data_IF_877541861085
#
_entry.id   IF_877541861085
#
_cell.length_a   1.000
_cell.length_b   1.000
_cell.length_c   1.000
_cell.angle_alpha   90.00
_cell.angle_beta   90.00
_cell.angle_gamma   90.00
#
_symmetry.space_group_name_H-M   'P 1'
#
loop_
_entity.id
_entity.type
_entity.pdbx_description
1 polymer ?
#
# COMPACT_ATOMS: atom_id res chain seq x y z
N UNK A 1 -38.92 -29.88 -6.13
CA UNK A 1 -39.65 -29.83 -7.28
C UNK A 1 -40.41 -27.87 -6.54
N UNK A 2 -39.75 -27.56 -7.89
CA UNK A 2 -39.98 -26.18 -7.84
C UNK A 2 -41.37 -25.68 -8.90
N UNK A 3 -42.62 -25.02 -8.30
CA UNK A 3 -43.73 -24.50 -9.66
C UNK A 3 -43.69 -23.65 -9.81
N UNK A 4 -43.89 -22.89 -10.74
CA UNK A 4 -43.87 -21.24 -11.25
C UNK A 4 -45.14 -21.17 -11.06
N UNK A 5 -45.67 -20.80 -9.94
CA UNK A 5 -47.38 -20.71 -10.26
C UNK A 5 -47.99 -19.47 -11.00
N UNK A 6 -48.18 -20.00 -12.58
CA UNK A 6 -49.13 -19.45 -13.11
C UNK A 6 -50.21 -20.15 -13.15
N UNK A 7 -51.19 -20.32 -12.56
CA UNK A 7 -53.10 -20.46 -13.07
C UNK A 7 -53.56 -19.51 -13.44
N UNK A 8 -54.89 -19.94 -13.74
CA UNK A 8 -56.37 -19.46 -13.74
C UNK A 8 -56.64 -18.20 -12.65
N UNK A 9 -56.32 -18.11 -11.55
CA UNK A 9 -56.91 -17.75 -10.39
C UNK A 9 -55.26 -16.80 -10.28
N UNK A 10 -54.83 -15.86 -10.58
CA UNK A 10 -54.28 -14.78 -9.66
C UNK A 10 -53.61 -14.61 -8.83
N UNK A 11 -52.55 -14.49 -7.86
CA UNK A 11 -51.96 -13.82 -6.90
C UNK A 11 -53.76 -12.36 -6.45
N UNK A 12 -53.93 -13.25 -5.01
CA UNK A 12 -55.07 -12.89 -4.06
C UNK A 12 -53.66 -12.05 -3.77
N UNK A 13 -54.24 -10.40 -4.32
CA UNK A 13 -53.44 -9.18 -2.94
C UNK A 13 -54.52 -9.04 -2.07
N UNK A 14 -54.10 -10.03 -0.71
CA UNK A 14 -53.73 -9.78 0.58
C UNK A 14 -53.87 -8.24 0.73
N UNK A 15 -54.77 -7.10 1.30
CA UNK A 15 -54.96 -6.11 1.22
C UNK A 15 -53.42 -5.66 1.56
N UNK A 16 -52.35 -5.06 1.15
CA UNK A 16 -51.11 -4.83 1.55
C UNK A 16 -51.66 -3.05 2.06
N UNK A 17 -52.17 -2.77 3.01
CA UNK A 17 -52.78 -1.70 3.56
C UNK A 17 -51.30 -0.38 3.91
N UNK A 18 -51.41 0.43 2.59
CA UNK A 18 -50.42 1.58 2.67
C UNK A 18 -50.73 2.22 4.25
N UNK A 19 -49.55 1.68 5.38
CA UNK A 19 -49.21 2.35 6.32
C UNK A 19 -49.24 4.10 6.56
N UNK A 20 -49.06 4.96 5.47
CA UNK A 20 -49.04 6.24 5.04
C UNK A 20 -50.11 6.64 5.05
N UNK A 21 -51.49 6.12 3.88
CA UNK A 21 -52.77 6.45 4.15
C UNK A 21 -53.09 7.09 4.85
N UNK A 22 -53.40 6.84 6.43
CA UNK A 22 -53.79 7.66 7.05
C UNK A 22 -53.26 8.84 7.78
N UNK A 23 -52.28 9.01 7.02
CA UNK A 23 -51.38 10.52 6.93
C UNK A 23 -50.72 10.79 8.79
N UNK A 24 -50.26 9.66 9.17
CA UNK A 24 -49.27 9.00 10.55
C UNK A 24 -48.55 10.51 11.27
N UNK A 25 -47.74 10.81 10.56
CA UNK A 25 -46.82 11.88 10.75
C UNK A 25 -47.69 13.48 10.96
N UNK A 26 -48.74 13.50 10.78
CA UNK A 26 -49.68 14.85 10.89
C UNK A 26 -49.03 15.99 9.90
N UNK A 27 -49.52 17.27 10.33
CA UNK A 27 -48.64 18.71 9.72
C UNK A 27 -47.20 18.80 9.83
N UNK A 28 -46.44 17.67 11.09
CA UNK A 28 -45.09 17.92 11.38
C UNK A 28 -44.48 17.08 10.82
N UNK A 29 -44.80 16.82 9.74
CA UNK A 29 -43.87 15.76 8.97
C UNK A 29 -44.07 15.18 7.62
N UNK A 30 -43.34 14.27 6.78
CA UNK A 30 -43.72 13.31 5.77
C UNK A 30 -43.29 11.71 5.99
N UNK A 31 -44.38 11.11 5.65
CA UNK A 31 -44.39 9.76 5.84
C UNK A 31 -43.68 9.46 4.99
N UNK A 32 -42.70 7.84 5.40
CA UNK A 32 -42.15 6.97 4.53
C UNK A 32 -42.46 5.52 4.66
N UNK A 33 -42.94 5.07 3.55
CA UNK A 33 -43.15 3.55 4.03
C UNK A 33 -41.85 2.40 4.12
N UNK A 34 -42.05 1.99 5.41
CA UNK A 34 -40.90 0.85 5.68
C UNK A 34 -41.85 -0.29 4.91
N UNK A 35 -40.87 -1.97 4.89
CA UNK A 35 -41.21 -2.96 4.61
C UNK A 35 -42.39 -3.56 5.73
N UNK A 36 -43.12 -4.57 4.91
CA UNK A 36 -43.94 -5.22 5.97
C UNK A 36 -44.98 -4.21 7.11
N UNK A 37 -45.27 -3.54 6.30
CA UNK A 37 -46.52 -2.44 6.91
C UNK A 37 -46.33 -1.29 7.98
N UNK A 38 -45.05 -1.41 7.81
CA UNK A 38 -44.82 -0.18 8.94
C UNK A 38 -44.23 1.08 7.69
N UNK A 39 -44.04 2.17 8.74
CA UNK A 39 -43.70 3.57 8.26
C UNK A 39 -43.21 4.02 9.60
N UNK A 40 -42.11 5.49 8.56
CA UNK A 40 -41.23 6.44 9.50
C UNK A 40 -41.51 6.83 9.08
N UNK A 41 -41.96 8.53 10.01
CA UNK A 41 -41.82 10.06 9.57
C UNK A 41 -40.19 10.68 9.62
N UNK A 42 -40.46 11.65 8.55
CA UNK A 42 -38.99 12.25 8.64
C UNK A 42 -39.75 13.72 8.98
N UNK A 43 -39.47 14.37 10.07
CA UNK A 43 -39.88 15.72 10.92
C UNK A 43 -39.40 16.57 9.78
N UNK A 44 -40.46 17.87 10.21
CA UNK A 44 -39.98 19.31 9.31
C UNK A 44 -39.23 19.81 10.54
N UNK A 45 -38.43 20.92 10.23
CA UNK A 45 -37.76 21.77 11.11
C UNK A 45 -38.77 22.44 12.45
N UNK A 46 -38.22 22.57 13.32
CA UNK A 46 -39.24 22.56 14.24
C UNK A 46 -40.22 21.59 15.29
N UNK A 47 -40.41 19.90 14.56
CA UNK A 47 -40.98 19.36 15.11
C UNK A 47 -40.15 17.70 15.60
N UNK A 48 -40.58 17.38 16.56
CA UNK A 48 -40.07 15.78 16.57
C UNK A 48 -41.18 14.73 17.07
N UNK A 49 -40.70 13.40 17.81
CA UNK A 49 -41.37 12.42 17.96
C UNK A 49 -41.81 11.36 16.80
N UNK A 50 -42.29 10.36 16.75
CA UNK A 50 -42.25 9.20 16.32
C UNK A 50 -43.36 9.68 15.12
N UNK A 51 -44.37 10.45 15.50
CA UNK A 51 -45.21 10.83 14.51
C UNK A 51 -44.94 12.24 13.90
N UNK A 52 -44.16 13.03 14.49
CA UNK A 52 -44.00 14.48 14.64
C UNK A 52 -45.08 15.31 15.13
N UNK A 53 -45.52 15.02 16.37
CA UNK A 53 -46.38 15.39 17.59
C UNK A 53 -46.33 16.42 18.32
N UNK A 54 -44.84 15.89 18.66
CA UNK A 54 -44.01 17.10 19.27
C UNK A 54 -43.45 18.41 18.85
N UNK A 55 -43.85 19.87 19.26
CA UNK A 55 -42.81 20.45 18.17
C UNK A 55 -41.72 20.51 19.61
N UNK A 56 -40.48 20.98 18.69
CA UNK A 56 -39.48 21.42 19.98
C UNK A 56 -39.25 22.37 20.86
N UNK A 57 -40.02 23.43 20.88
CA UNK A 57 -40.47 24.53 21.22
C UNK A 57 -41.37 23.26 22.80
N UNK A 58 -41.89 22.26 22.92
CA UNK A 58 -42.53 22.10 24.43
C UNK A 58 -41.58 20.83 24.32
N UNK A 59 -40.93 19.85 24.31
CA UNK A 59 -40.11 18.97 24.61
C UNK A 59 -38.51 19.46 25.03
N UNK A 60 -38.35 20.46 25.76
CA UNK A 60 -37.54 21.17 26.80
C UNK A 60 -35.80 20.97 25.93
N UNK A 61 -36.01 21.07 24.77
CA UNK A 61 -34.63 21.31 23.71
C UNK A 61 -35.09 22.67 23.93
N UNK A 62 -33.74 23.60 24.24
CA UNK A 62 -34.29 25.17 23.84
C UNK A 62 -32.48 25.18 24.46
N UNK A 63 -32.16 26.05 23.52
CA UNK A 63 -30.69 26.67 24.24
C UNK A 63 -30.78 27.81 24.70
N UNK A 64 -31.73 28.16 25.70
CA UNK A 64 -32.29 28.90 26.40
C UNK A 64 -33.36 28.80 27.58
N UNK A 65 -32.83 28.26 28.82
CA UNK A 65 -31.24 28.46 29.41
C UNK A 65 -30.29 28.66 28.42
N UNK A 66 -28.83 28.22 28.61
CA UNK A 66 -28.28 27.99 27.96
C UNK A 66 -27.40 26.77 28.90
N UNK A 67 -27.92 24.95 28.26
CA UNK A 67 -27.34 23.82 28.95
C UNK A 67 -25.84 23.66 28.74
N UNK A 68 -25.18 24.19 27.84
CA UNK A 68 -23.46 23.75 27.54
C UNK A 68 -23.36 24.64 29.11
N UNK A 69 -22.24 23.57 29.65
CA UNK A 69 -21.26 23.87 30.89
C UNK A 69 -20.48 24.98 30.64
N UNK A 70 -19.21 24.95 31.44
CA UNK A 70 -18.34 26.13 31.08
C UNK A 70 -18.11 26.96 30.23
N UNK A 71 -19.00 27.56 29.59
CA UNK A 71 -19.36 29.18 28.89
C UNK A 71 -19.24 28.34 27.68
N UNK A 72 -19.57 27.02 27.20
CA UNK A 72 -20.05 26.17 25.85
C UNK A 72 -20.89 26.69 25.08
N UNK A 73 -20.50 27.01 23.66
CA UNK A 73 -21.85 27.44 23.22
C UNK A 73 -22.88 26.03 22.38
N UNK A 74 -23.97 27.01 22.80
CA UNK A 74 -25.22 26.16 22.29
C UNK A 74 -25.83 26.18 21.00
N UNK A 75 -25.98 24.91 20.13
CA UNK A 75 -26.23 25.20 18.27
C UNK A 75 -27.42 23.92 18.51
N UNK A 76 -28.88 24.58 18.00
CA UNK A 76 -29.84 23.76 17.84
C UNK A 76 -29.75 23.11 16.54
N UNK A 77 -29.38 21.32 16.71
CA UNK A 77 -29.35 20.79 15.48
C UNK A 77 -30.87 19.92 14.53
N UNK A 78 -30.72 19.74 13.67
CA UNK A 78 -31.94 19.31 13.11
C UNK A 78 -32.58 18.06 13.07
N UNK A 79 -31.29 16.94 13.70
CA UNK A 79 -31.10 15.78 13.69
C UNK A 79 -31.46 15.43 14.97
N UNK A 80 -30.64 16.00 16.15
CA UNK A 80 -30.90 15.22 17.58
C UNK A 80 -31.40 16.71 18.36
N UNK A 81 -31.88 17.73 18.27
CA UNK A 81 -32.30 18.92 18.85
C UNK A 81 -31.51 19.72 19.63
N UNK A 82 -30.20 19.40 20.00
CA UNK A 82 -29.04 20.73 20.17
C UNK A 82 -27.72 19.74 20.53
N UNK A 83 -26.77 20.54 20.20
CA UNK A 83 -25.28 20.44 20.24
C UNK A 83 -24.61 21.32 21.10
N UNK A 84 -23.67 21.16 21.90
CA UNK A 84 -22.60 21.89 22.55
C UNK A 84 -21.10 21.88 21.84
N UNK A 85 -20.34 23.36 21.41
CA UNK A 85 -19.53 23.47 21.11
C UNK A 85 -18.41 23.94 22.31
N UNK A 86 -17.52 23.23 22.45
CA UNK A 86 -16.75 23.92 24.02
C UNK A 86 -15.72 24.58 23.57
N UNK A 87 -15.57 25.08 24.88
CA UNK A 87 -13.98 26.40 25.17
C UNK A 87 -13.28 25.50 25.05
N UNK A 88 -12.15 26.41 24.93
CA UNK A 88 -10.65 25.42 25.22
C UNK A 88 -10.42 25.05 26.47
N UNK A 89 -10.01 23.79 26.73
CA UNK A 89 -9.93 23.54 28.18
C UNK A 89 -11.04 21.73 28.24
N UNK A 90 -12.07 22.22 27.29
CA UNK A 90 -13.64 21.14 27.75
C UNK A 90 -13.95 20.55 26.81
N UNK A 91 -14.17 19.38 27.10
CA UNK A 91 -15.17 18.33 25.92
C UNK A 91 -16.24 17.67 26.56
N UNK A 92 -17.07 16.61 25.62
CA UNK A 92 -17.93 15.95 25.79
C UNK A 92 -19.71 16.76 25.81
N UNK A 93 -20.35 16.21 25.43
CA UNK A 93 -21.41 16.49 25.34
C UNK A 93 -22.18 17.93 25.74
N UNK A 94 -22.04 18.09 27.01
CA UNK A 94 -22.28 19.49 27.81
C UNK A 94 -21.03 20.25 28.16
N UNK A 95 -20.36 19.85 27.49
CA UNK A 95 -19.03 20.90 27.97
C UNK A 95 -18.24 20.42 29.37
N UNK A 96 -18.84 19.66 30.50
CA UNK A 96 -18.45 19.42 31.56
C UNK A 96 -17.21 18.52 32.11
N UNK A 97 -16.90 18.44 30.78
CA UNK A 97 -15.46 17.51 31.14
C UNK A 97 -14.59 18.43 30.64
N UNK A 98 -13.12 18.40 31.66
CA UNK A 98 -11.87 18.92 31.65
C UNK A 98 -10.90 18.21 30.51
N UNK A 99 -10.91 19.05 29.38
CA UNK A 99 -9.33 18.21 28.75
C UNK A 99 -7.87 18.75 29.65
N UNK A 100 -7.21 18.42 29.53
CA UNK A 100 -5.96 18.84 29.65
C UNK A 100 -5.30 18.22 28.32
N UNK A 101 -5.32 20.07 27.49
CA UNK A 101 -3.90 19.89 26.52
C UNK A 101 -2.39 19.72 26.78
N UNK A 102 -1.50 18.56 26.34
CA UNK A 102 -0.25 19.54 26.12
C UNK A 102 0.43 18.90 25.13
N UNK A 103 1.93 18.90 25.01
CA UNK A 103 2.89 18.87 23.59
C UNK A 103 3.33 19.69 23.29
N UNK A 104 3.51 20.16 21.78
CA UNK A 104 4.37 21.37 21.35
C UNK A 104 4.97 20.46 20.40
N UNK A 105 6.02 21.40 19.34
CA UNK A 105 6.99 21.25 18.68
C UNK A 105 8.54 20.99 18.86
N UNK A 106 9.03 20.00 18.91
CA UNK A 106 10.43 19.45 19.29
C UNK A 106 11.11 19.60 18.40
N UNK A 107 12.23 20.71 18.37
CA UNK A 107 13.35 20.44 17.32
C UNK A 107 14.71 20.33 17.92
N UNK A 108 15.02 18.94 17.83
CA UNK A 108 16.25 18.23 18.14
C UNK A 108 16.49 17.24 17.42
N UNK A 109 17.86 16.70 16.64
CA UNK A 109 18.08 15.35 16.32
C UNK A 109 18.07 13.97 17.29
N UNK A 110 17.80 14.68 18.56
CA UNK A 110 17.40 13.47 19.70
C UNK A 110 16.64 13.74 20.70
N UNK A 111 16.10 13.15 21.85
CA UNK A 111 15.22 12.98 22.33
C UNK A 111 14.20 12.13 23.11
N UNK A 112 13.54 12.39 24.38
CA UNK A 112 12.86 11.76 24.69
C UNK A 112 11.47 12.39 25.19
N UNK A 113 10.26 12.05 24.88
CA UNK A 113 9.35 12.30 25.62
C UNK A 113 8.49 10.91 26.32
N UNK A 114 7.94 11.59 27.50
CA UNK A 114 7.24 10.55 28.53
C UNK A 114 6.17 11.02 28.94
N UNK A 115 5.06 10.39 29.24
CA UNK A 115 4.08 11.02 30.19
C UNK A 115 4.69 11.34 31.57
N UNK A 116 3.76 12.32 32.22
CA UNK A 116 4.01 12.76 33.48
C UNK A 116 3.28 11.09 34.26
N UNK A 117 3.92 10.73 35.47
CA UNK A 117 2.59 9.25 36.19
C UNK A 117 2.00 10.40 37.18
N UNK A 118 1.06 11.91 36.89
CA UNK A 118 0.67 12.48 37.60
C UNK A 118 -0.90 11.36 37.75
N UNK A 119 -1.31 10.72 38.74
CA UNK A 119 -3.03 10.54 38.84
C UNK A 119 -3.77 11.88 38.84
N UNK A 120 -3.97 11.27 37.35
CA UNK A 120 -5.43 12.37 36.68
C UNK A 120 -6.57 12.18 37.20
N UNK A 121 -7.53 13.51 37.41
CA UNK A 121 -8.85 12.93 38.32
C UNK A 121 -9.34 11.86 37.02
N UNK A 122 -10.61 11.35 37.46
CA UNK A 122 -11.29 10.40 37.20
C UNK A 122 -12.53 11.12 36.50
N UNK A 123 -12.41 11.06 35.05
CA UNK A 123 -13.15 11.86 33.85
C UNK A 123 -12.19 12.53 33.58
N UNK A 124 -11.11 12.89 33.73
CA UNK A 124 -9.95 13.87 32.90
C UNK A 124 -10.02 13.22 31.65
N UNK A 125 -10.16 14.02 30.34
CA UNK A 125 -9.67 13.51 28.73
C UNK A 125 -8.02 14.45 28.81
N UNK A 126 -7.14 13.54 28.42
CA UNK A 126 -5.74 14.13 28.19
C UNK A 126 -5.69 14.03 26.87
N UNK A 127 -5.06 14.97 26.08
CA UNK A 127 -5.14 14.82 24.50
C UNK A 127 -3.96 15.90 24.43
N UNK A 128 -2.38 14.98 24.84
CA UNK A 128 -1.28 15.57 24.37
C UNK A 128 -0.42 15.32 23.00
N UNK A 129 -0.22 16.16 22.35
CA UNK A 129 0.53 16.37 20.39
C UNK A 129 1.52 16.88 20.85
N UNK A 130 2.61 16.20 20.33
CA UNK A 130 3.63 16.29 20.11
C UNK A 130 4.19 16.01 18.69
N UNK A 131 4.89 17.29 18.19
CA UNK A 131 5.88 17.38 16.78
C UNK A 131 6.97 17.37 17.09
N UNK A 132 7.63 15.77 16.57
CA UNK A 132 8.82 15.89 16.94
C UNK A 132 9.60 16.29 15.51
N UNK A 133 10.73 17.25 15.41
CA UNK A 133 11.27 17.59 14.21
C UNK A 133 12.56 17.46 14.64
N UNK A 134 13.43 16.65 13.19
CA UNK A 134 15.06 16.70 13.25
C UNK A 134 15.27 18.00 13.14
N UNK A 135 15.11 18.96 12.39
CA UNK A 135 15.72 20.10 12.45
C UNK A 135 16.32 19.90 10.86
N UNK A 136 16.54 17.99 10.14
CA UNK A 136 17.19 18.42 9.14
C UNK A 136 16.04 17.80 8.04
N UNK A 137 16.32 18.27 7.17
CA UNK A 137 15.32 18.21 6.31
C UNK A 137 15.20 16.94 5.42
N UNK A 138 16.14 16.03 5.59
CA UNK A 138 16.83 14.83 4.82
C UNK A 138 16.93 13.81 5.58
N UNK A 139 16.20 13.95 7.19
CA UNK A 139 16.65 12.86 7.78
C UNK A 139 15.44 11.46 8.08
N UNK A 140 15.23 10.43 8.54
CA UNK A 140 14.46 10.00 9.11
C UNK A 140 14.35 10.12 10.73
N UNK A 141 13.37 9.44 11.59
CA UNK A 141 13.28 9.40 12.66
C UNK A 141 13.33 8.04 13.51
N UNK A 142 14.18 7.20 14.01
CA UNK A 142 14.32 6.00 14.88
C UNK A 142 13.38 6.26 15.89
N UNK A 143 12.66 5.65 16.36
CA UNK A 143 11.73 5.78 17.29
C UNK A 143 11.86 4.31 18.17
N UNK A 144 12.25 4.85 19.52
CA UNK A 144 12.73 3.26 20.14
C UNK A 144 11.73 3.87 21.45
N UNK A 145 11.13 2.39 21.70
CA UNK A 145 10.00 2.51 22.97
C UNK A 145 10.35 1.95 23.90
N UNK A 146 9.98 2.09 25.06
CA UNK A 146 11.02 1.57 26.25
C UNK A 146 10.29 0.92 26.46
N UNK A 147 11.18 -0.64 27.53
CA UNK A 147 10.33 -1.68 27.82
C UNK A 147 9.30 -1.95 28.39
N UNK A 148 9.53 -0.41 29.39
CA UNK A 148 8.19 -0.97 30.26
C UNK A 148 6.83 -0.01 29.88
N UNK A 149 6.79 0.36 28.13
CA UNK A 149 5.66 1.01 27.51
C UNK A 149 4.28 0.24 27.96
N UNK A 150 3.37 1.26 28.59
CA UNK A 150 2.04 1.18 28.96
C UNK A 150 1.14 2.28 28.65
N UNK A 151 0.02 1.91 28.40
CA UNK A 151 -1.20 2.94 27.99
C UNK A 151 -2.33 1.72 28.76
N UNK A 152 -2.83 2.17 29.67
CA UNK A 152 -4.28 0.95 29.36
C UNK A 152 -5.83 1.33 28.49
N UNK A 153 -5.83 0.48 27.78
CA UNK A 153 -6.71 0.01 26.99
C UNK A 153 -7.77 -0.99 27.82
N UNK A 154 -8.61 -0.58 28.08
CA UNK A 154 -10.08 -1.69 28.32
C UNK A 154 -10.20 -2.69 27.69
N UNK A 155 -10.23 -2.35 26.39
CA UNK A 155 -10.38 -3.16 25.18
C UNK A 155 -9.16 -4.04 24.66
N UNK A 156 -8.03 -3.40 24.94
CA UNK A 156 -6.80 -3.90 24.68
C UNK A 156 -6.15 -3.64 22.91
N UNK A 157 -7.31 -3.13 22.22
CA UNK A 157 -7.39 -2.65 20.97
C UNK A 157 -7.01 -1.75 20.90
N UNK A 158 -6.68 -0.84 21.64
CA UNK A 158 -6.08 0.65 21.78
C UNK A 158 -7.45 1.61 20.80
N UNK A 159 -8.23 1.71 21.02
CA UNK A 159 -9.12 2.02 20.24
C UNK A 159 -9.54 3.42 21.41
N UNK A 160 -9.91 2.98 22.67
CA UNK A 160 -9.75 4.17 23.72
C UNK A 160 -8.96 5.18 24.49
N UNK A 161 -7.72 4.13 24.51
CA UNK A 161 -6.44 5.73 25.09
C UNK A 161 -5.56 4.43 24.04
N UNK A 162 -4.42 5.52 23.91
CA UNK A 162 -3.51 4.82 23.20
C UNK A 162 -2.06 5.89 22.61
N UNK A 163 -1.38 6.12 22.10
CA UNK A 163 -0.10 6.60 21.83
C UNK A 163 -0.68 6.16 20.15
N UNK A 164 -0.88 7.03 19.44
CA UNK A 164 -0.94 7.27 18.28
C UNK A 164 0.36 7.72 17.41
N UNK A 165 1.03 7.11 16.10
CA UNK A 165 2.14 8.05 15.56
C UNK A 165 2.27 8.44 14.35
N UNK A 166 2.43 9.09 13.48
CA UNK A 166 1.83 9.50 12.17
C UNK A 166 3.08 10.08 11.67
N UNK A 167 3.35 10.32 10.43
CA UNK A 167 4.57 10.20 9.70
C UNK A 167 3.80 11.93 8.76
N UNK A 168 5.22 12.39 9.34
CA UNK A 168 4.91 13.83 8.64
C UNK A 168 4.46 15.13 9.37
N UNK A 169 4.38 16.14 9.44
CA UNK A 169 3.41 17.48 9.33
C UNK A 169 2.39 17.97 9.01
N UNK A 170 1.35 17.01 8.16
CA UNK A 170 0.13 17.00 7.59
C UNK A 170 -0.90 17.16 8.74
N UNK A 171 -2.20 17.59 8.42
CA UNK A 171 -3.28 17.80 9.18
C UNK A 171 -3.39 15.97 9.78
N UNK A 172 -4.29 16.14 10.09
CA UNK A 172 -4.62 14.62 10.82
C UNK A 172 -5.26 13.62 10.06
N UNK A 173 -5.94 14.44 9.12
CA UNK A 173 -6.60 13.58 8.07
C UNK A 173 -6.00 13.37 6.67
N UNK A 174 -5.08 14.00 6.94
CA UNK A 174 -4.11 13.50 5.56
C UNK A 174 -2.62 13.01 6.28
N UNK A 175 -1.97 12.49 7.11
CA UNK A 175 -1.10 12.05 7.44
C UNK A 175 -1.34 11.04 7.62
N UNK A 176 -0.39 9.98 7.20
CA UNK A 176 -0.24 8.04 7.09
C UNK A 176 -0.03 7.97 8.54
N UNK A 177 -0.51 6.88 9.21
CA UNK A 177 -0.76 6.34 10.97
C UNK A 177 0.27 5.24 10.57
N UNK A 178 1.58 5.47 11.33
CA UNK A 178 2.35 4.77 11.74
C UNK A 178 1.98 3.45 12.50
N UNK A 179 1.82 3.50 13.69
CA UNK A 179 0.71 2.63 14.35
C UNK A 179 -0.29 3.91 15.68
N UNK A 180 -1.16 3.08 16.18
CA UNK A 180 -1.60 3.01 17.56
C UNK A 180 -1.34 1.90 18.71
N UNK A 181 -0.74 2.16 19.66
CA UNK A 181 -0.27 1.46 20.71
C UNK A 181 -0.70 1.49 22.25
N UNK A 182 -0.98 0.88 22.99
CA UNK A 182 -1.67 0.70 24.43
C UNK A 182 -0.52 -0.45 25.34
N UNK A 183 -0.15 -1.41 24.76
CA UNK A 183 0.61 -2.78 25.53
C UNK A 183 1.95 -2.49 25.29
N UNK A 184 3.04 -3.15 25.80
CA UNK A 184 4.01 -4.28 25.39
C UNK A 184 3.85 -5.26 23.94
N UNK A 185 2.93 -5.86 24.19
CA UNK A 185 2.55 -6.38 22.88
C UNK A 185 1.88 -5.92 21.96
N UNK A 186 1.87 -4.98 21.75
CA UNK A 186 1.01 -3.97 21.05
C UNK A 186 2.68 -3.07 20.29
N UNK A 187 3.17 -2.82 20.94
CA UNK A 187 4.60 -1.86 20.26
C UNK A 187 5.97 -2.58 19.21
N UNK A 188 6.31 -2.64 18.49
CA UNK A 188 7.92 -2.20 18.18
C UNK A 188 8.89 -2.35 19.22
N UNK A 189 9.98 -2.76 19.10
CA UNK A 189 11.02 -2.38 19.71
C UNK A 189 11.92 -0.79 19.32
N UNK A 190 11.90 -1.14 18.07
CA UNK A 190 12.15 0.52 17.49
C UNK A 190 11.30 0.63 15.71
N UNK A 191 10.69 1.65 15.56
CA UNK A 191 10.05 2.04 14.30
C UNK A 191 10.64 3.25 14.20
N UNK A 192 10.61 3.25 12.53
CA UNK A 192 11.10 4.30 11.35
C UNK A 192 10.23 4.77 11.07
N UNK A 193 10.15 6.31 11.11
CA UNK A 193 9.74 6.96 10.16
C UNK A 193 10.22 7.32 8.99
N UNK A 194 8.99 7.47 7.77
CA UNK A 194 9.42 8.09 6.54
C UNK A 194 9.77 9.58 6.44
N UNK A 195 9.81 10.16 7.33
CA UNK A 195 10.49 11.73 7.17
C UNK A 195 11.05 12.28 8.45
N UNK A 196 11.81 13.71 8.12
CA UNK A 196 12.37 14.20 9.43
C UNK A 196 11.16 14.71 10.54
N UNK A 197 9.92 14.91 10.48
CA UNK A 197 9.07 15.09 11.19
C UNK A 197 8.09 13.83 11.63
N UNK A 198 7.42 13.49 12.80
CA UNK A 198 6.29 12.94 13.33
C UNK A 198 5.43 14.03 14.50
N UNK A 199 4.07 13.47 14.19
CA UNK A 199 3.31 13.70 14.78
C UNK A 199 3.56 12.53 15.90
N UNK A 200 2.54 12.26 17.20
CA UNK A 200 2.97 11.83 18.19
C UNK A 200 1.51 12.46 19.23
N UNK A 201 0.39 11.51 19.35
CA UNK A 201 -0.69 11.97 20.23
C UNK A 201 -0.47 11.02 21.01
N UNK A 202 -0.86 11.04 22.62
CA UNK A 202 -1.12 10.75 23.68
C UNK A 202 -2.45 10.91 24.26
N UNK A 203 -3.75 9.98 23.53
CA UNK A 203 -5.32 10.13 24.02
C UNK A 203 -5.79 9.17 25.06
N UNK A 204 -6.28 10.21 26.14
CA UNK A 204 -6.89 8.99 27.35
C UNK A 204 -8.27 9.59 27.11
N UNK A 205 -9.30 8.68 27.20
CA UNK A 205 -11.22 9.14 27.05
C UNK A 205 -11.54 8.18 27.84
N UNK A 206 -10.86 7.55 28.56
CA UNK A 206 -11.60 6.43 29.63
C UNK A 206 -11.59 7.37 30.91
N UNK A 207 -12.61 7.07 31.75
CA UNK A 207 -13.25 7.14 33.32
C UNK A 207 -12.98 6.64 34.44
N UNK A 208 -12.00 5.20 33.74
CA UNK A 208 -11.20 4.75 34.54
C UNK A 208 -10.09 5.42 35.24
N UNK A 209 -9.60 5.18 36.91
CA UNK A 209 -8.68 5.80 37.45
C UNK A 209 -7.57 5.55 36.74
N UNK A 210 -6.75 6.49 35.86
CA UNK A 210 -5.53 6.17 35.81
C UNK A 210 -4.27 5.22 36.75
N UNK A 211 -3.94 4.14 36.54
CA UNK A 211 -3.25 3.91 37.89
C UNK A 211 -1.71 4.03 37.70
N UNK A 212 -0.74 4.14 38.70
CA UNK A 212 1.02 4.38 38.35
C UNK A 212 1.10 3.41 37.62
N UNK A 213 1.01 2.77 36.63
CA UNK A 213 0.63 1.31 35.78
C UNK A 213 0.97 2.27 34.60
N UNK A 214 0.38 3.00 34.34
CA UNK A 214 0.66 3.81 32.52
C UNK A 214 1.52 4.84 32.52
N UNK A 215 2.61 4.48 32.56
CA UNK A 215 4.18 5.04 32.10
C UNK A 215 4.76 4.49 30.88
N UNK A 216 4.41 5.36 29.86
CA UNK A 216 5.77 5.13 28.89
C UNK A 216 6.73 6.56 28.35
N UNK A 217 7.49 5.76 28.07
CA UNK A 217 8.79 6.71 27.48
C UNK A 217 8.83 6.13 26.21
N UNK A 218 8.87 7.48 25.13
CA UNK A 218 9.39 6.75 23.34
C UNK A 218 10.57 7.86 23.41
N UNK A 219 11.88 7.55 23.01
CA UNK A 219 12.85 8.11 22.44
C UNK A 219 13.35 8.21 21.19
N UNK A 220 13.82 9.38 20.38
CA UNK A 220 14.17 9.34 18.96
C UNK A 220 15.43 9.42 18.90
N UNK A 221 15.77 8.96 17.62
CA UNK A 221 16.79 9.87 17.51
C UNK A 221 16.98 9.64 15.33
N UNK A 222 17.72 10.94 14.94
CA UNK A 222 17.36 11.55 14.07
C UNK A 222 18.62 10.16 13.16
N UNK A 223 18.38 10.04 12.62
CA UNK A 223 19.19 8.98 11.38
C UNK A 223 18.99 9.59 9.93
N UNK A 224 20.21 9.14 8.89
CA UNK A 224 19.94 9.06 7.64
C UNK A 224 19.11 8.09 7.18
N UNK A 225 18.68 8.74 5.76
CA UNK A 225 17.04 7.57 5.66
C UNK A 225 18.24 6.25 5.07
N UNK A 226 17.71 4.84 5.69
CA UNK A 226 18.53 3.99 5.34
C UNK A 226 17.74 3.24 4.22
N UNK A 227 18.46 2.84 3.06
CA UNK A 227 17.78 2.04 1.96
C UNK A 227 18.72 0.44 1.44
N UNK A 228 18.44 0.10 0.78
CA UNK A 228 18.41 -1.16 0.31
C UNK A 228 18.54 -2.21 1.72
N UNK A 229 18.32 -3.29 1.52
CA UNK A 229 18.21 -4.71 2.14
C UNK A 229 18.29 -5.98 1.29
N UNK A 230 18.64 -7.56 1.79
CA UNK A 230 18.63 -8.46 1.56
C UNK A 230 17.34 -9.09 2.05
N UNK A 231 16.13 -9.59 0.61
CA UNK A 231 15.06 -9.67 0.85
C UNK A 231 15.59 -11.45 0.30
N UNK A 232 15.00 -12.43 0.88
CA UNK A 232 15.21 -13.73 1.14
C UNK A 232 13.92 -14.20 1.37
N UNK A 233 14.07 -15.77 0.27
CA UNK A 233 12.98 -16.60 0.57
C UNK A 233 11.75 -15.75 -0.03
N UNK A 234 11.44 -15.08 -0.94
CA UNK A 234 10.13 -14.10 -0.94
C UNK A 234 9.01 -15.49 -1.22
N UNK A 235 7.99 -15.42 -0.72
CA UNK A 235 6.99 -16.09 -0.68
C UNK A 235 5.93 -15.64 -0.81
N UNK A 236 5.43 -14.39 -1.00
CA UNK A 236 4.00 -13.31 -0.93
C UNK A 236 4.81 -11.49 -1.82
N UNK A 237 3.65 -11.09 -2.11
CA UNK A 237 3.79 -9.49 -2.52
C UNK A 237 4.34 -9.13 -1.49
N UNK A 238 4.77 -7.85 -2.11
CA UNK A 238 5.71 -7.18 -1.26
C UNK A 238 5.99 -5.85 -2.20
N UNK A 239 6.20 -4.62 -1.29
CA UNK A 239 6.45 -2.86 -1.43
C UNK A 239 7.77 -2.76 -0.98
N UNK A 240 8.59 -1.61 -2.28
CA UNK A 240 10.19 -1.34 -2.06
C UNK A 240 9.50 -0.10 -2.04
N UNK A 241 10.40 1.25 -1.80
CA UNK A 241 10.40 2.57 -1.81
C UNK A 241 11.69 3.05 -1.66
N UNK A 242 11.84 4.18 -2.07
CA UNK A 242 12.72 4.98 -2.14
C UNK A 242 12.97 5.19 -0.59
N UNK A 243 13.82 6.25 0.16
CA UNK A 243 14.03 6.71 1.33
C UNK A 243 13.37 8.02 0.86
N UNK A 244 13.13 8.54 2.11
CA UNK A 244 11.45 9.56 2.22
C UNK A 244 10.81 9.33 1.60
N UNK A 245 9.51 8.38 0.64
CA UNK A 245 8.66 7.89 -0.16
C UNK A 245 7.56 7.93 1.28
N UNK A 246 6.59 8.74 0.73
CA UNK A 246 6.20 9.75 -0.03
C UNK A 246 6.44 11.04 -0.15
N UNK A 247 7.71 11.82 0.76
CA UNK A 247 8.00 12.88 0.94
C UNK A 247 8.69 12.92 -0.40
N UNK A 248 9.38 14.20 -0.12
CA UNK A 248 11.07 14.62 -1.18
C UNK A 248 12.37 13.87 -0.96
N UNK A 249 13.05 13.07 -1.96
CA UNK A 249 14.40 12.65 -1.80
C UNK A 249 15.25 14.04 -1.48
N UNK A 250 16.12 14.16 -0.26
CA UNK A 250 16.78 15.29 0.41
C UNK A 250 18.24 14.87 0.57
N UNK A 251 18.70 13.05 0.12
CA UNK A 251 20.05 13.05 0.52
C UNK A 251 20.40 12.25 -0.59
N UNK A 252 21.62 12.47 -1.08
CA UNK A 252 21.87 11.92 -2.31
C UNK A 252 22.89 10.30 -1.75
N UNK A 253 22.58 9.30 -2.87
CA UNK A 253 23.46 8.06 -2.45
C UNK A 253 22.38 7.41 -3.18
N UNK A 254 23.25 6.00 -3.01
CA UNK A 254 22.78 4.39 -3.82
C UNK A 254 22.42 3.47 -3.12
N UNK A 255 21.16 3.28 -3.29
CA UNK A 255 19.97 2.15 -2.43
C UNK A 255 20.20 1.15 -3.11
N UNK A 256 20.68 -0.17 -2.92
CA UNK A 256 20.97 -1.56 -3.28
C UNK A 256 20.03 -2.66 -2.74
N UNK A 257 18.88 -3.08 -3.71
CA UNK A 257 17.88 -4.36 -3.09
C UNK A 257 18.24 -5.52 -3.28
N UNK A 258 18.42 -6.78 -2.90
CA UNK A 258 18.82 -7.85 -3.59
C UNK A 258 17.53 -8.59 -2.95
N UNK A 259 16.95 -9.24 -3.89
CA UNK A 259 16.04 -9.95 -3.50
C UNK A 259 15.37 -11.53 -4.13
N UNK A 260 15.64 -12.73 -3.66
CA UNK A 260 15.79 -13.99 -3.35
C UNK A 260 13.99 -14.59 -3.43
N UNK A 261 13.46 -14.80 -4.21
CA UNK A 261 12.49 -15.52 -4.56
C UNK A 261 12.67 -16.98 -4.19
N UNK A 262 11.74 -17.75 -3.14
CA UNK A 262 11.26 -19.48 -2.90
C UNK A 262 11.62 -20.00 -4.76
N UNK A 263 12.89 -21.49 -4.38
CA UNK A 263 12.61 -22.02 -5.84
C UNK A 263 11.40 -22.48 -6.29
N UNK A 264 11.59 -22.49 -7.77
CA UNK A 264 10.39 -22.33 -8.43
C UNK A 264 9.21 -21.10 -8.81
N UNK A 265 10.16 -19.90 -8.06
CA UNK A 265 9.22 -18.46 -8.61
C UNK A 265 10.01 -17.95 -9.04
N UNK A 266 9.69 -16.98 -9.43
CA UNK A 266 9.98 -15.30 -10.18
C UNK A 266 9.72 -14.49 -10.22
N UNK A 267 10.34 -13.30 -9.99
CA UNK A 267 9.95 -11.68 -9.31
C UNK A 267 9.24 -11.30 -11.03
N UNK A 268 7.82 -10.62 -10.56
CA UNK A 268 7.25 -9.42 -11.12
C UNK A 268 7.49 -8.43 -10.58
N UNK A 269 7.86 -7.49 -11.62
CA UNK A 269 7.56 -6.25 -10.59
C UNK A 269 6.44 -4.97 -11.48
N UNK A 270 6.39 -3.96 -10.48
CA UNK A 270 4.94 -3.16 -10.93
C UNK A 270 5.49 -1.67 -10.59
N UNK A 271 5.91 -0.36 -11.39
CA UNK A 271 6.56 0.51 -10.51
C UNK A 271 4.88 1.35 -10.54
N UNK A 272 4.74 1.74 -9.35
CA UNK A 272 3.36 2.35 -8.56
C UNK A 272 3.00 3.60 -8.74
N UNK A 273 4.45 4.04 -8.44
CA UNK A 273 4.78 5.43 -8.33
C UNK A 273 6.07 6.21 -8.84
N UNK A 274 6.11 6.94 -9.12
CA UNK A 274 7.20 7.50 -9.91
C UNK A 274 7.44 9.00 -9.99
N UNK A 275 8.77 9.43 -9.21
CA UNK A 275 8.52 11.25 -9.55
C UNK A 275 10.57 11.27 -8.91
N UNK A 276 11.08 11.37 -10.02
CA UNK A 276 12.76 11.14 -10.08
C UNK A 276 12.90 12.43 -11.18
N UNK A 277 14.03 13.36 -11.14
CA UNK A 277 15.05 14.33 -11.70
C UNK A 277 14.83 15.44 -11.71
N UNK A 278 15.39 17.05 -11.94
CA UNK A 278 15.39 17.98 -12.00
C UNK A 278 14.86 18.17 -13.68
N UNK A 279 14.25 19.37 -14.01
CA UNK A 279 14.20 19.72 -15.22
C UNK A 279 15.06 20.13 -16.06
N UNK A 280 15.66 19.09 -16.90
CA UNK A 280 16.79 19.50 -17.56
C UNK A 280 17.07 18.42 -18.97
N UNK A 281 16.28 17.31 -18.59
CA UNK A 281 16.72 16.26 -19.60
C UNK A 281 15.58 16.30 -21.00
N UNK A 282 15.83 15.84 -22.04
CA UNK A 282 14.81 15.68 -23.52
C UNK A 282 14.56 14.02 -23.15
N UNK A 283 13.56 13.65 -23.52
CA UNK A 283 13.23 12.39 -23.69
C UNK A 283 14.29 11.59 -24.86
N UNK A 284 14.87 10.59 -24.31
CA UNK A 284 15.73 9.77 -24.90
C UNK A 284 17.73 10.55 -24.09
N UNK A 285 17.34 11.20 -23.19
CA UNK A 285 19.22 11.25 -22.71
C UNK A 285 19.17 10.33 -21.88
N UNK A 286 20.28 9.74 -21.76
CA UNK A 286 21.18 8.78 -20.56
C UNK A 286 20.98 9.42 -19.52
N UNK A 287 20.62 8.32 -18.62
CA UNK A 287 20.07 8.55 -16.78
C UNK A 287 21.28 8.88 -15.99
N UNK A 288 21.76 10.17 -16.47
CA UNK A 288 22.88 9.88 -15.32
C UNK A 288 22.64 10.52 -14.29
N UNK A 289 21.74 10.98 -13.58
CA UNK A 289 21.67 11.86 -12.26
C UNK A 289 20.51 10.56 -11.53
N UNK A 290 19.59 11.01 -11.43
CA UNK A 290 18.31 10.06 -11.02
C UNK A 290 17.81 9.02 -11.32
N UNK A 291 17.81 7.84 -11.19
CA UNK A 291 17.44 6.98 -11.57
C UNK A 291 17.43 5.24 -10.98
N UNK A 292 16.45 4.24 -11.21
CA UNK A 292 16.29 3.18 -10.93
C UNK A 292 16.13 2.49 -11.81
N UNK A 293 17.05 1.24 -11.36
CA UNK A 293 17.28 0.18 -11.93
C UNK A 293 16.55 -1.45 -11.86
N UNK A 294 16.06 -2.01 -12.30
CA UNK A 294 16.02 -3.55 -11.90
C UNK A 294 16.35 -4.35 -12.91
N UNK A 295 17.42 -5.45 -12.22
CA UNK A 295 18.63 -6.38 -13.22
C UNK A 295 17.58 -7.79 -12.64
N UNK A 296 18.22 -8.19 -13.84
CA UNK A 296 17.74 -9.62 -14.02
C UNK A 296 18.93 -10.68 -13.65
N UNK A 297 18.93 -10.85 -11.87
CA UNK A 297 19.90 -11.66 -11.14
C UNK A 297 20.25 -10.30 -10.22
N UNK A 298 21.44 -11.37 -9.37
CA UNK A 298 21.60 -10.84 -8.65
C UNK A 298 22.57 -9.63 -8.51
N UNK A 299 23.11 -9.26 -9.40
CA UNK A 299 25.18 -8.78 -9.59
C UNK A 299 24.81 -7.04 -10.23
N UNK A 300 25.37 -6.50 -10.21
CA UNK A 300 25.29 -5.28 -11.10
C UNK A 300 25.12 -5.49 -12.51
N UNK A 301 26.01 -6.39 -12.85
CA UNK A 301 26.24 -6.21 -14.45
C UNK A 301 24.82 -7.71 -14.87
N UNK A 302 23.86 -7.67 -14.32
CA UNK A 302 22.95 -8.73 -14.89
C UNK A 302 21.88 -7.83 -15.74
N UNK A 303 21.07 -8.04 -16.72
CA UNK A 303 20.96 -7.66 -17.72
C UNK A 303 20.14 -6.36 -17.38
N UNK A 304 19.67 -5.27 -17.56
CA UNK A 304 18.37 -4.36 -16.93
C UNK A 304 17.11 -5.01 -17.98
N UNK A 305 16.58 -5.23 -16.76
CA UNK A 305 15.02 -5.42 -17.08
C UNK A 305 14.17 -4.14 -17.57
N UNK A 306 14.55 -3.24 -16.41
CA UNK A 306 13.39 -1.73 -16.68
C UNK A 306 14.91 -0.88 -16.03
N UNK A 307 15.06 0.61 -16.57
CA UNK A 307 15.70 2.02 -16.30
C UNK A 307 14.72 2.49 -16.38
N UNK A 308 14.36 3.54 -15.04
CA UNK A 308 13.50 4.32 -14.43
C UNK A 308 14.42 5.86 -14.67
N UNK A 309 13.97 7.00 -15.36
CA UNK A 309 14.37 8.11 -14.85
C UNK A 309 13.12 9.16 -15.18
N UNK A 310 13.61 10.68 -15.19
CA UNK A 310 12.58 11.49 -15.31
C UNK A 310 11.69 11.73 -16.77
N UNK A 311 10.47 11.65 -16.83
CA UNK A 311 9.98 11.37 -17.79
C UNK A 311 9.53 10.05 -17.94
N UNK A 312 9.85 9.00 -17.50
CA UNK A 312 9.19 7.52 -17.73
C UNK A 312 8.30 7.84 -17.23
N UNK A 313 7.12 7.10 -18.57
CA UNK A 313 5.49 6.80 -18.43
C UNK A 313 4.83 5.89 -18.75
N UNK A 314 4.42 5.51 -18.97
CA UNK A 314 3.51 4.25 -19.04
C UNK A 314 5.09 2.46 -19.17
N UNK A 315 5.30 2.66 -17.94
CA UNK A 315 5.97 1.55 -17.59
C UNK A 315 5.32 0.21 -17.45
N UNK A 316 5.37 -1.06 -18.44
CA UNK A 316 4.97 -1.84 -18.07
C UNK A 316 5.44 -2.91 -16.78
N UNK A 317 4.82 -3.77 -16.47
CA UNK A 317 5.57 -4.95 -15.49
C UNK A 317 6.19 -5.40 -16.21
N UNK A 318 7.76 -5.95 -15.35
CA UNK A 318 9.04 -6.84 -15.69
C UNK A 318 9.04 -8.21 -14.89
N UNK A 319 9.69 -9.05 -15.61
CA UNK A 319 9.75 -10.20 -14.82
C UNK A 319 10.96 -11.04 -14.79
N UNK A 320 11.51 -11.25 -13.97
CA UNK A 320 13.10 -11.82 -14.07
C UNK A 320 12.93 -13.02 -14.53
N UNK A 321 13.83 -13.46 -15.70
CA UNK A 321 14.27 -15.02 -15.70
C UNK A 321 14.21 -15.80 -14.84
N UNK A 322 14.94 -15.72 -13.94
CA UNK A 322 15.26 -16.36 -12.97
C UNK A 322 14.48 -16.18 -11.33
N UNK A 323 14.81 -16.29 -10.41
CA UNK A 323 14.67 -16.28 -8.63
C UNK A 323 14.97 -14.90 -8.08
N UNK A 324 16.09 -14.69 -8.57
CA UNK A 324 17.15 -13.35 -8.13
C UNK A 324 17.21 -11.85 -8.92
N UNK A 325 16.84 -10.69 -8.03
CA UNK A 325 16.81 -9.77 -8.83
C UNK A 325 17.65 -8.39 -8.23
N UNK A 326 18.38 -7.78 -8.62
CA UNK A 326 18.64 -6.47 -7.98
C UNK A 326 18.19 -5.03 -8.47
N UNK A 327 17.66 -4.58 -7.23
CA UNK A 327 17.00 -3.31 -7.71
C UNK A 327 18.06 -2.38 -6.91
N UNK A 328 18.34 -1.06 -8.07
CA UNK A 328 19.49 -0.02 -8.34
C UNK A 328 18.92 0.91 -7.88
N UNK A 329 19.15 2.07 -6.94
CA UNK A 329 18.42 3.39 -7.05
C UNK A 329 19.60 4.48 -7.04
N UNK A 330 19.77 5.37 -7.72
CA UNK A 330 20.72 6.16 -7.46
C UNK A 330 20.11 7.61 -7.71
N UNK A 331 20.58 8.29 -6.55
CA UNK A 331 20.13 9.96 -6.58
C UNK A 331 20.87 10.64 -6.31
N UNK A 332 21.11 12.26 -6.93
CA UNK A 332 21.88 13.24 -6.43
C UNK A 332 21.22 14.45 -5.26
N UNK A 333 19.96 13.44 -5.01
CA UNK A 333 19.06 14.78 -4.09
C UNK A 333 19.11 16.26 -4.27
N UNK A 334 19.59 16.71 -5.41
CA UNK A 334 19.48 18.38 -5.81
C UNK A 334 18.02 18.01 -6.42
N UNK A 335 17.30 17.39 -6.11
CA UNK A 335 15.61 17.45 -7.06
C UNK A 335 14.66 17.61 -5.96
N UNK A 336 13.74 18.02 -5.46
CA UNK A 336 12.62 17.98 -4.21
C UNK A 336 11.56 16.85 -5.11
N UNK A 337 12.02 15.71 -5.22
CA UNK A 337 10.79 14.54 -6.45
C UNK A 337 10.79 13.85 -4.89
N UNK A 338 9.42 13.02 -4.81
CA UNK A 338 8.82 12.40 -4.12
C UNK A 338 9.10 10.87 -4.28
N UNK A 339 10.11 10.41 -5.19
CA UNK A 339 10.86 9.17 -5.15
C UNK A 339 9.67 8.36 -5.60
N UNK A 340 10.05 7.12 -5.47
CA UNK A 340 9.18 5.85 -6.00
C UNK A 340 8.51 4.52 -5.24
N UNK A 341 8.05 4.23 -5.91
CA UNK A 341 7.25 2.73 -4.57
C UNK A 341 6.94 1.77 -6.33
N UNK A 342 7.91 0.15 -5.81
CA UNK A 342 7.78 -0.47 -6.46
C UNK A 342 6.99 -1.63 -5.95
N UNK A 343 5.93 -2.83 -6.25
CA UNK A 343 5.43 -3.16 -6.02
C UNK A 343 6.25 -4.78 -6.57
N UNK A 344 6.25 -5.65 -5.74
CA UNK A 344 6.67 -7.23 -6.37
C UNK A 344 6.00 -8.20 -5.93
N UNK A 345 6.25 -9.08 -6.58
CA UNK A 345 4.88 -10.60 -6.63
C UNK A 345 6.46 -11.49 -6.85
N UNK A 346 6.17 -12.91 -6.23
CA UNK A 346 6.39 -13.98 -6.44
C UNK A 346 5.62 -15.09 -7.41
N UNK A 347 6.06 -15.23 -8.62
CA UNK A 347 5.00 -15.32 -9.63
C UNK A 347 5.79 -17.04 -9.92
N UNK A 348 4.89 -18.34 -10.36
CA UNK A 348 5.01 -19.37 -10.54
C UNK A 348 5.64 -19.58 -11.63
N UNK A 349 6.79 -19.86 -11.88
CA UNK A 349 8.07 -19.41 -13.01
C UNK A 349 9.02 -20.40 -12.78
N UNK A 350 9.52 -21.17 -13.84
CA UNK A 350 10.65 -22.19 -14.36
C UNK A 350 11.78 -21.96 -14.40
N UNK A 351 12.81 -21.31 -13.52
CA UNK A 351 14.28 -20.99 -13.38
C UNK A 351 15.01 -21.30 -14.70
N UNK A 352 15.06 -19.91 -15.67
CA UNK A 352 15.74 -19.99 -17.03
C UNK A 352 15.11 -20.84 -18.15
N UNK A 353 13.91 -21.07 -17.68
CA UNK A 353 13.18 -21.22 -19.34
C UNK A 353 12.21 -20.33 -20.18
N UNK A 354 12.79 -19.35 -21.42
CA UNK A 354 12.05 -18.40 -21.51
C UNK A 354 12.14 -17.40 -21.40
N UNK A 355 11.45 -15.82 -22.26
CA UNK A 355 12.13 -14.19 -22.09
C UNK A 355 12.26 -13.85 -23.11
N UNK A 356 12.06 -12.21 -23.09
CA UNK A 356 12.59 -11.37 -24.24
C UNK A 356 13.49 -10.78 -24.36
N UNK A 357 14.76 -10.97 -24.58
CA UNK A 357 16.57 -10.50 -25.06
C UNK A 357 16.27 -9.48 -26.06
N UNK A 358 16.78 -7.99 -25.54
CA UNK A 358 16.77 -6.53 -26.33
C UNK A 358 18.39 -6.26 -26.64
N UNK A 359 18.84 -6.83 -25.61
CA UNK A 359 20.31 -6.11 -25.60
C UNK A 359 20.99 -6.76 -27.02
N UNK A 360 22.31 -5.87 -27.12
CA UNK A 360 23.24 -6.70 -28.30
C UNK A 360 23.91 -7.73 -28.26
N UNK A 361 24.26 -8.13 -26.41
CA UNK A 361 24.80 -9.23 -26.42
C UNK A 361 23.99 -10.05 -24.72
N UNK A 362 24.13 -11.30 -24.97
CA UNK A 362 23.53 -11.81 -23.74
C UNK A 362 23.94 -13.43 -24.02
N UNK A 363 23.58 -14.06 -22.55
CA UNK A 363 23.73 -15.48 -22.19
C UNK A 363 22.73 -15.91 -21.98
N UNK A 364 22.50 -17.62 -22.35
CA UNK A 364 20.89 -17.95 -21.98
C UNK A 364 21.47 -19.25 -21.09
N UNK A 365 21.52 -19.64 -20.23
CA UNK A 365 21.74 -20.75 -19.45
C UNK A 365 20.74 -21.37 -19.15
N UNK A 366 20.56 -22.92 -19.01
CA UNK A 366 19.33 -24.27 -19.12
C UNK A 366 20.00 -25.16 -17.67
N UNK A 367 20.98 -24.25 -17.07
CA UNK A 367 21.13 -25.66 -15.83
C UNK A 367 20.63 -26.01 -14.90
N UNK A 368 19.22 -24.93 -14.60
CA UNK A 368 18.34 -25.69 -13.46
C UNK A 368 17.44 -25.61 -13.87
N UNK A 369 17.04 -26.45 -15.60
CA UNK A 369 15.96 -27.28 -15.90
C UNK A 369 16.24 -28.67 -16.02
N UNK A 370 17.71 -28.84 -15.88
CA UNK A 370 18.06 -30.39 -16.20
C UNK A 370 17.47 -31.27 -15.19
N UNK A 371 16.80 -30.43 -13.47
CA UNK A 371 16.36 -31.24 -12.42
C UNK A 371 15.06 -31.76 -12.54
N UNK A 372 14.49 -30.63 -13.47
CA UNK A 372 12.71 -30.81 -13.37
C UNK A 372 12.42 -31.87 -14.33
N UNK A 373 12.40 -32.90 -13.80
CA UNK A 373 11.34 -34.45 -15.01
C UNK A 373 10.31 -34.02 -15.27
N UNK A 374 9.84 -33.32 -16.13
CA UNK A 374 8.70 -32.64 -16.96
C UNK A 374 8.66 -32.28 -17.98
N UNK A 375 7.27 -32.05 -18.79
CA UNK A 375 7.62 -31.78 -20.19
C UNK A 375 8.00 -30.29 -20.48
N UNK A 376 8.93 -29.77 -21.08
CA UNK A 376 9.13 -28.22 -21.00
C UNK A 376 8.78 -27.92 -22.26
N UNK A 377 8.24 -26.55 -22.36
CA UNK A 377 8.34 -25.64 -23.30
C UNK A 377 9.17 -24.29 -23.02
N UNK A 378 10.19 -24.01 -23.46
CA UNK A 378 10.56 -22.44 -23.38
C UNK A 378 11.31 -21.86 -24.78
N UNK A 379 10.40 -20.47 -24.80
CA UNK A 379 10.59 -20.09 -26.27
C UNK A 379 11.61 -18.60 -25.76
N UNK A 380 12.53 -18.00 -26.37
CA UNK A 380 13.40 -17.25 -25.93
C UNK A 380 13.44 -16.29 -27.25
N UNK A 381 12.64 -15.01 -27.48
CA UNK A 381 12.72 -13.93 -28.32
C UNK A 381 13.90 -12.89 -28.45
N UNK A 382 14.37 -12.78 -29.08
CA UNK A 382 15.51 -12.19 -28.96
C UNK A 382 15.43 -10.96 -30.05
N UNK A 383 15.27 -9.29 -29.66
CA UNK A 383 15.05 -8.73 -30.82
C UNK A 383 15.63 -7.35 -30.61
N UNK A 384 16.35 -6.96 -31.86
CA UNK A 384 17.64 -6.47 -31.64
C UNK A 384 16.95 -5.13 -32.76
N UNK A 385 17.84 -3.79 -32.71
CA UNK A 385 17.14 -2.86 -33.30
C UNK A 385 17.30 -2.76 -35.08
N UNK A 386 16.73 -2.78 -35.99
CA UNK A 386 16.15 -3.03 -37.44
C UNK A 386 17.41 -2.83 -38.45
N UNK A 387 18.63 -2.89 -37.79
CA UNK A 387 19.94 -2.98 -38.54
C UNK A 387 21.00 -3.88 -37.86
N UNK A 388 20.52 -4.84 -37.04
CA UNK A 388 21.92 -5.50 -36.12
C UNK A 388 21.43 -7.26 -36.56
N UNK A 389 22.19 -8.29 -36.89
CA UNK A 389 22.32 -9.60 -36.70
C UNK A 389 22.94 -9.90 -35.91
N UNK A 390 21.74 -11.09 -35.53
CA UNK A 390 22.12 -11.89 -34.05
C UNK A 390 22.89 -12.93 -34.20
N UNK A 391 24.13 -13.42 -33.59
CA UNK A 391 25.44 -14.07 -33.93
C UNK A 391 24.77 -15.43 -32.29
N UNK A 392 24.47 -16.14 -32.89
CA UNK A 392 24.45 -16.96 -31.79
C UNK A 392 25.56 -18.04 -31.75
N UNK A 393 25.88 -17.99 -30.00
CA UNK A 393 27.58 -19.01 -29.92
C UNK A 393 27.25 -19.70 -29.04
N UNK A 394 27.38 -21.50 -29.45
CA UNK A 394 26.95 -22.30 -28.13
C UNK A 394 28.20 -22.93 -27.02
N UNK A 395 28.70 -22.30 -26.13
CA UNK A 395 29.67 -22.62 -25.11
C UNK A 395 29.15 -23.82 -24.36
N UNK A 396 28.10 -24.62 -24.23
CA UNK A 396 27.90 -25.77 -23.67
C UNK A 396 26.77 -26.50 -24.85
N UNK A 397 26.75 -27.36 -24.94
CA UNK A 397 25.39 -28.11 -25.64
C UNK A 397 25.71 -29.85 -24.78
N UNK A 398 24.43 -29.82 -24.46
CA UNK A 398 24.62 -31.32 -23.57
C UNK A 398 22.86 -31.70 -23.42
N UNK A 399 22.32 -32.37 -24.92
CA UNK A 399 20.94 -32.52 -25.28
C UNK A 399 21.22 -34.22 -25.37
N UNK A 400 20.58 -35.02 -24.07
CA UNK A 400 20.38 -36.09 -24.20
C UNK A 400 19.18 -36.96 -25.22
N UNK A 401 19.04 -37.36 -25.80
CA UNK A 401 17.51 -37.45 -26.86
C UNK A 401 17.91 -38.42 -27.40
N UNK A 402 17.92 -39.90 -27.76
CA UNK A 402 18.38 -41.34 -28.67
C UNK A 402 17.40 -41.07 -30.21
N UNK A 403 16.46 -40.54 -29.73
CA UNK A 403 14.79 -40.23 -30.89
C UNK A 403 14.71 -39.12 -31.34
N UNK A 404 15.39 -37.63 -30.58
CA UNK A 404 15.09 -36.46 -31.30
C UNK A 404 13.92 -35.94 -30.84
N UNK A 405 13.70 -36.45 -29.37
CA UNK A 405 12.28 -36.08 -28.65
C UNK A 405 13.05 -34.60 -27.82
N UNK A 406 14.23 -34.45 -27.78
CA UNK A 406 14.38 -33.32 -27.32
C UNK A 406 15.01 -32.23 -27.91
N UNK A 407 14.83 -31.35 -28.55
CA UNK A 407 16.04 -30.58 -29.53
C UNK A 407 15.86 -28.71 -28.88
N UNK A 408 16.39 -28.33 -29.90
CA UNK A 408 16.69 -27.03 -29.73
C UNK A 408 16.44 -26.42 -31.16
N UNK A 409 15.68 -25.35 -31.60
CA UNK A 409 15.19 -24.79 -32.64
C UNK A 409 15.25 -23.68 -32.72
N UNK A 410 15.82 -22.67 -33.29
CA UNK A 410 16.39 -21.51 -33.31
C UNK A 410 15.97 -21.69 -35.45
N UNK A 411 14.97 -19.87 -35.46
CA UNK A 411 14.43 -19.30 -36.58
C UNK A 411 14.78 -18.43 -36.98
N UNK A 412 15.21 -17.96 -38.36
CA UNK A 412 14.86 -16.40 -38.88
C UNK A 412 13.74 -16.61 -40.04
N UNK A 413 13.58 -15.49 -40.28
CA UNK A 413 12.80 -15.16 -41.47
C UNK A 413 12.81 -16.01 -42.73
N UNK A 414 14.31 -16.99 -43.10
CA UNK A 414 13.90 -17.77 -44.01
C UNK A 414 13.67 -19.02 -43.92
N UNK A 415 12.66 -19.97 -44.05
CA UNK A 415 11.98 -21.13 -44.27
C UNK A 415 13.07 -22.27 -44.99
N UNK A 416 13.45 -23.41 -43.88
CA UNK A 416 13.00 -24.12 -42.90
C UNK A 416 14.12 -23.73 -42.25
N UNK A 417 13.90 -24.02 -40.87
CA UNK A 417 15.00 -23.78 -40.29
C UNK A 417 15.61 -24.29 -39.73
N UNK A 418 16.92 -24.44 -39.32
CA UNK A 418 17.87 -25.76 -39.20
C UNK A 418 17.58 -26.48 -37.79
N UNK A 419 17.31 -27.65 -37.74
CA UNK A 419 17.13 -28.48 -36.63
C UNK A 419 18.54 -28.88 -36.46
N UNK A 420 18.96 -28.53 -35.13
CA UNK A 420 20.41 -29.38 -34.53
C UNK A 420 19.89 -30.12 -33.41
N UNK A 421 19.94 -31.57 -33.98
CA UNK A 421 20.13 -32.62 -32.93
C UNK A 421 21.00 -33.40 -33.04
N UNK A 422 21.58 -34.43 -32.26
CA UNK A 422 22.92 -35.43 -32.06
C UNK A 422 22.97 -36.28 -33.15
N UNK A 423 21.69 -36.72 -33.84
CA UNK A 423 21.78 -37.43 -34.61
C UNK A 423 20.76 -36.79 -35.70
N UNK A 424 21.00 -37.34 -37.52
CA UNK A 424 20.04 -37.35 -37.90
C UNK A 424 19.47 -38.53 -38.57
N UNK A 425 17.47 -38.20 -38.57
CA UNK A 425 16.50 -39.35 -39.26
C UNK A 425 17.19 -40.00 -40.69
N UNK A 426 16.92 -41.72 -40.66
CA UNK A 426 17.21 -42.32 -41.62
C UNK A 426 15.53 -42.48 -42.33
N UNK A 427 14.43 -41.84 -41.84
CA UNK A 427 13.23 -41.85 -42.37
C UNK A 427 12.31 -40.89 -42.19
N UNK A 428 11.06 -40.66 -42.24
CA UNK A 428 9.98 -39.99 -42.00
C UNK A 428 9.15 -40.35 -41.01
N UNK A 429 9.74 -40.41 -39.52
CA UNK A 429 8.88 -40.07 -37.91
C UNK A 429 7.51 -39.80 -37.90
N UNK A 430 6.84 -40.03 -37.54
CA UNK A 430 5.58 -39.48 -36.83
C UNK A 430 5.48 -38.36 -35.65
N UNK A 431 4.84 -37.45 -35.92
CA UNK A 431 4.76 -35.99 -34.79
C UNK A 431 5.86 -36.15 -33.79
N UNK A 432 6.44 -36.07 -33.08
CA UNK A 432 6.74 -35.62 -31.75
C UNK A 432 6.97 -33.81 -31.23
N UNK A 433 6.74 -33.58 -30.16
CA UNK A 433 7.05 -33.60 -28.66
C UNK A 433 8.78 -32.71 -28.79
N UNK A 434 8.41 -31.72 -28.05
CA UNK A 434 9.15 -30.40 -27.52
C UNK A 434 9.42 -29.55 -28.74
N UNK A 435 9.17 -28.18 -28.73
CA UNK A 435 9.12 -27.49 -29.93
C UNK A 435 10.16 -26.42 -29.25
N UNK A 436 11.15 -26.34 -29.54
CA UNK A 436 11.97 -24.94 -29.10
C UNK A 436 11.91 -24.02 -30.26
N UNK A 437 11.07 -23.20 -30.09
CA UNK A 437 10.86 -21.89 -31.24
C UNK A 437 11.73 -20.74 -31.36
N UNK A 438 12.13 -20.00 -31.57
CA UNK A 438 12.98 -19.01 -31.79
C UNK A 438 12.09 -18.00 -32.67
N UNK A 439 11.07 -16.94 -32.89
CA UNK A 439 10.60 -16.73 -33.73
C UNK A 439 10.86 -14.81 -33.40
N UNK A 440 11.68 -14.27 -35.06
CA UNK A 440 11.65 -12.87 -35.08
C UNK A 440 10.14 -12.67 -35.56
N UNK A 441 10.11 -11.65 -35.15
CA UNK A 441 8.50 -11.03 -35.91
C UNK A 441 9.18 -8.79 -36.37
N UNK A 442 9.34 -9.16 -37.75
CA UNK A 442 8.97 -7.86 -38.81
C UNK A 442 7.54 -7.70 -39.47
N UNK A 443 7.28 -7.04 -39.43
CA UNK A 443 5.76 -6.79 -40.39
C UNK A 443 6.37 -5.74 -41.79
N UNK A 444 5.65 -5.78 -42.62
CA UNK A 444 6.51 -4.84 -43.41
C UNK A 444 5.64 -3.61 -44.16
N UNK A 445 6.65 -2.56 -44.36
CA UNK A 445 6.42 -1.41 -44.61
C UNK A 445 7.11 -1.51 -46.13
N UNK A 446 6.07 -1.06 -47.02
CA UNK A 446 6.36 -0.67 -48.76
C UNK A 446 7.68 -0.01 -48.75
N UNK A 447 8.13 -0.23 -49.85
CA UNK A 447 8.90 0.68 -50.78
C UNK A 447 10.36 1.94 -49.94
#
# INVERSE_FOLDING_TARGET
MGGTGVGLMGCDYGRITDPCATSPCGVGGSCLRMGDGQYACVCRPGSTGKNCEQSLTSSGVSCNPNPCQNGGLCHVTPSLGMSCVCRDGYTGAWCAEQTLSCGGTIVQLNGTIRNSANTYSTGTVVSCVWTLDSGDEGSILKLNFSSMFRVYSKRGDCIDNHLEIRDGDLPYDSSSVLGRFCSPSSTPSTLTSFSSKVIVTYLVTSRDPLGPSDQWELSWTSAPPECGSVLANISGPGVLTSPGFPRSITKSGHCLWYLSANPGYRLEFTVTEISLGNQQGSAGEPCDQDYLKIHDGEMAYSPVLLEVCQGSRNLPPVTTSGTHSLIWFSSDAASKNKGFQIMYRPIPGIPGCGGTFTSPEGDIHTKYLAELNQDLLCEWNIHLSVQEKIRLVFNRMDIDSPNCDSYLEYAGDSSPPPRVSSNPPSSPVPTPHLVCVVTPLFSPLVN
#
